data_IF_175473483008
#
_entry.id   IF_175473483008
#
_cell.length_a   1.000
_cell.length_b   1.000
_cell.length_c   1.000
_cell.angle_alpha   90.00
_cell.angle_beta   90.00
_cell.angle_gamma   90.00
#
_symmetry.space_group_name_H-M   'P 1'
#
loop_
_entity.id
_entity.type
_entity.pdbx_description
1 polymer ?
#
# COMPACT_ATOMS: atom_id res chain seq x y z
N UNK A 1 22.77 1.26 3.25
CA UNK A 1 22.57 2.58 2.87
C UNK A 1 21.64 4.05 3.39
N UNK A 2 20.20 3.52 3.76
CA UNK A 2 19.73 4.75 4.16
C UNK A 2 19.29 4.08 5.59
N UNK A 3 18.82 2.97 6.32
CA UNK A 3 19.15 2.66 7.32
C UNK A 3 20.07 2.97 8.66
N UNK A 4 21.31 2.48 7.71
CA UNK A 4 22.64 2.52 8.54
C UNK A 4 22.51 4.11 8.62
N UNK A 5 22.41 5.31 7.89
CA UNK A 5 22.18 7.02 8.28
C UNK A 5 21.04 7.41 9.00
N UNK A 6 20.17 6.49 9.68
CA UNK A 6 19.19 7.40 10.00
C UNK A 6 18.68 6.20 11.10
N UNK A 7 19.18 5.38 11.13
CA UNK A 7 18.32 4.01 12.00
C UNK A 7 17.11 3.46 11.58
N UNK A 8 16.68 2.51 12.06
CA UNK A 8 15.05 1.85 12.18
C UNK A 8 13.77 2.75 12.32
N UNK A 9 14.23 3.69 13.53
CA UNK A 9 12.99 4.63 14.22
C UNK A 9 12.54 5.55 12.79
N UNK A 10 13.61 5.95 12.09
CA UNK A 10 13.16 7.26 11.05
C UNK A 10 12.38 6.25 10.19
N UNK A 11 12.51 5.16 9.31
CA UNK A 11 11.79 4.48 8.62
C UNK A 11 9.91 4.27 9.30
N UNK A 12 10.10 4.27 10.41
CA UNK A 12 8.85 3.92 11.22
C UNK A 12 8.10 5.71 11.58
N UNK A 13 8.91 6.51 12.07
CA UNK A 13 7.98 8.26 12.15
C UNK A 13 7.48 8.37 10.60
N UNK A 14 8.66 8.52 9.97
CA UNK A 14 8.54 9.36 8.84
C UNK A 14 7.66 8.78 7.65
N UNK A 15 7.66 7.40 7.41
CA UNK A 15 6.78 6.81 6.40
C UNK A 15 5.45 5.77 6.87
N UNK A 16 5.82 5.08 8.10
CA UNK A 16 5.27 3.86 8.32
C UNK A 16 4.16 4.47 9.00
N UNK A 17 4.06 5.76 9.87
CA UNK A 17 3.12 6.36 10.97
C UNK A 17 2.40 7.21 10.27
N UNK A 18 3.25 7.60 9.11
CA UNK A 18 2.58 8.54 7.90
C UNK A 18 1.26 8.16 7.06
N UNK A 19 1.88 6.89 6.57
CA UNK A 19 1.12 6.27 5.78
C UNK A 19 -0.06 6.26 6.81
N UNK A 20 -0.42 5.23 7.52
CA UNK A 20 -1.37 4.67 8.98
C UNK A 20 -1.93 6.15 8.66
N UNK A 21 -1.58 7.32 9.59
CA UNK A 21 -2.66 8.40 9.35
C UNK A 21 -4.07 8.69 8.09
N UNK A 22 -2.84 8.72 6.80
CA UNK A 22 -3.25 9.03 5.65
C UNK A 22 -4.24 7.81 5.30
N UNK A 23 -4.07 6.48 5.10
CA UNK A 23 -4.89 5.52 5.47
C UNK A 23 -6.10 5.58 6.51
N UNK A 24 -5.49 5.84 7.51
CA UNK A 24 -6.80 6.20 8.60
C UNK A 24 -7.92 7.71 8.04
N UNK A 25 -7.45 8.42 7.50
CA UNK A 25 -8.67 9.76 7.13
C UNK A 25 -9.12 9.23 5.84
N UNK A 26 -8.25 8.79 5.05
CA UNK A 26 -9.15 8.18 3.95
C UNK A 26 -10.14 7.36 4.13
N UNK A 27 -9.85 6.46 5.06
CA UNK A 27 -11.02 5.30 5.63
C UNK A 27 -12.34 6.43 6.40
N UNK A 28 -12.01 7.19 7.07
CA UNK A 28 -12.20 8.30 7.90
C UNK A 28 -13.53 9.31 6.70
N UNK A 29 -13.25 9.17 5.52
CA UNK A 29 -13.54 10.02 4.25
C UNK A 29 -15.37 10.17 4.54
N UNK A 30 -16.06 11.02 4.57
CA UNK A 30 -17.81 11.05 4.33
C UNK A 30 -17.81 10.52 3.32
N UNK A 31 -16.83 11.00 1.84
CA UNK A 31 -17.53 10.22 0.55
C UNK A 31 -16.90 9.42 0.21
N UNK A 32 -16.76 8.56 1.12
CA UNK A 32 -16.03 7.26 0.53
C UNK A 32 -16.73 6.19 1.31
N UNK A 33 -17.55 6.52 2.65
CA UNK A 33 -18.58 6.06 3.66
C UNK A 33 -19.65 6.24 2.93
N UNK A 34 -19.71 6.89 1.83
CA UNK A 34 -21.19 7.30 1.52
C UNK A 34 -20.58 8.11 0.15
N UNK A 35 -20.49 6.62 -0.52
CA UNK A 35 -20.29 7.06 -2.01
C UNK A 35 -21.19 7.86 -3.21
N UNK A 36 -22.74 7.57 -2.77
CA UNK A 36 -23.52 8.08 -3.18
C UNK A 36 -24.12 9.65 -3.31
N UNK A 37 -23.32 10.28 -2.61
CA UNK A 37 -22.65 11.49 -2.77
C UNK A 37 -22.00 12.16 -3.85
N UNK A 38 -20.76 11.04 -4.23
CA UNK A 38 -20.34 11.37 -4.95
C UNK A 38 -21.41 11.87 -6.92
N UNK A 39 -22.03 10.98 -6.80
CA UNK A 39 -22.72 11.08 -8.22
C UNK A 39 -23.94 12.54 -8.19
N UNK A 40 -24.37 13.32 -7.21
CA UNK A 40 -24.84 14.16 -7.36
C UNK A 40 -24.12 15.29 -7.06
N UNK A 41 -22.75 15.23 -6.86
CA UNK A 41 -22.06 16.60 -6.80
C UNK A 41 -21.76 16.92 -7.99
N UNK A 42 -20.87 18.29 -8.27
CA UNK A 42 -19.88 18.78 -9.48
C UNK A 42 -19.10 17.92 -10.04
N UNK A 43 -19.07 17.17 -10.81
CA UNK A 43 -18.03 16.14 -11.60
C UNK A 43 -16.25 16.44 -11.28
N UNK A 44 -16.32 17.32 -11.34
CA UNK A 44 -14.56 18.49 -10.79
C UNK A 44 -14.29 17.87 -9.63
N UNK A 45 -15.29 17.97 -8.40
CA UNK A 45 -15.14 17.55 -6.91
C UNK A 45 -14.73 15.88 -7.27
N UNK A 46 -15.95 15.58 -7.37
CA UNK A 46 -16.18 13.94 -7.27
C UNK A 46 -14.60 13.35 -7.90
N UNK A 47 -14.20 13.61 -9.14
CA UNK A 47 -13.08 13.62 -9.36
C UNK A 47 -11.66 13.68 -8.22
N UNK A 48 -11.42 14.85 -7.71
CA UNK A 48 -10.89 15.21 -7.31
C UNK A 48 -10.74 14.40 -5.95
N UNK A 49 -12.06 13.80 -5.18
CA UNK A 49 -11.93 13.03 -4.34
C UNK A 49 -11.25 11.62 -4.65
N UNK A 50 -11.89 11.02 -6.06
CA UNK A 50 -11.44 9.87 -6.20
C UNK A 50 -10.19 9.89 -6.64
N UNK A 51 -8.80 11.04 -7.35
CA UNK A 51 -7.78 10.90 -7.24
C UNK A 51 -6.96 11.06 -5.99
N UNK A 52 -7.37 11.61 -5.07
CA UNK A 52 -7.05 11.66 -4.17
C UNK A 52 -6.82 10.14 -2.85
N UNK A 53 -7.82 9.56 -3.35
CA UNK A 53 -8.66 8.22 -2.46
C UNK A 53 -7.20 7.54 -3.06
N UNK A 54 -7.15 7.41 -4.68
CA UNK A 54 -6.26 6.64 -5.37
C UNK A 54 -4.72 6.71 -5.00
N UNK A 55 -4.79 8.17 -4.68
CA UNK A 55 -2.89 8.53 -4.40
C UNK A 55 -2.84 7.79 -2.98
N UNK A 56 -3.73 7.90 -2.26
CA UNK A 56 -3.78 7.19 -1.01
C UNK A 56 -3.38 5.64 -0.70
N UNK A 57 -3.98 5.16 -1.66
CA UNK A 57 -4.35 3.70 -1.99
C UNK A 57 -3.19 3.29 -2.78
N UNK A 58 -2.30 4.10 -3.32
CA UNK A 58 -0.93 3.84 -4.02
C UNK A 58 0.19 4.12 -3.15
N UNK A 59 -0.07 4.90 -2.59
CA UNK A 59 1.11 5.33 -1.96
C UNK A 59 1.69 5.49 -0.30
N UNK A 60 -0.01 5.01 0.20
CA UNK A 60 0.30 4.71 1.51
C UNK A 60 -0.15 3.36 2.18
N UNK A 61 -1.22 2.88 1.17
CA UNK A 61 -2.14 1.70 1.39
C UNK A 61 -1.79 0.55 0.93
N UNK A 62 -1.06 0.43 -0.30
CA UNK A 62 -0.12 -0.69 -0.98
C UNK A 62 1.36 -0.60 -0.45
N UNK A 63 2.39 0.32 0.18
CA UNK A 63 3.61 0.09 0.93
C UNK A 63 2.96 -0.60 2.16
N UNK A 64 2.05 -0.20 3.05
CA UNK A 64 1.43 -0.94 4.26
C UNK A 64 1.07 -2.04 3.78
N UNK A 65 0.86 -2.84 3.47
CA UNK A 65 0.55 -3.83 3.10
C UNK A 65 1.87 -4.75 2.60
N UNK A 66 2.23 -4.21 1.55
CA UNK A 66 4.04 -4.86 1.51
C UNK A 66 4.50 -4.62 2.78
N UNK A 67 4.49 -3.81 3.65
CA UNK A 67 5.28 -4.22 4.52
C UNK A 67 4.71 -5.05 5.77
N UNK A 68 3.03 -4.96 5.75
CA UNK A 68 2.73 -6.53 6.75
C UNK A 68 3.35 -7.81 5.68
N UNK A 69 2.88 -7.76 4.37
CA UNK A 69 3.72 -8.92 3.96
C UNK A 69 4.64 -9.51 4.25
N UNK A 70 5.51 -8.24 4.43
CA UNK A 70 7.49 -8.25 4.91
C UNK A 70 7.16 -9.54 5.96
N UNK A 71 6.73 -8.86 6.99
CA UNK A 71 6.56 -9.19 8.79
C UNK A 71 5.85 -10.92 8.58
N UNK A 72 5.19 -11.24 7.47
CA UNK A 72 4.78 -12.22 7.56
C UNK A 72 5.30 -13.79 7.02
N UNK A 73 6.18 -13.27 5.82
CA UNK A 73 7.57 -14.02 5.20
C UNK A 73 8.95 -13.86 6.24
N UNK A 74 8.43 -13.55 7.42
CA UNK A 74 10.05 -13.57 7.72
C UNK A 74 11.26 -12.39 7.67
N UNK A 75 10.01 -11.46 7.54
CA UNK A 75 11.10 -10.48 7.57
C UNK A 75 12.04 -9.48 5.78
N UNK A 76 12.42 -8.63 6.25
CA UNK A 76 12.97 -7.67 4.84
C UNK A 76 14.10 -8.63 3.93
N UNK A 77 14.94 -9.66 4.83
CA UNK A 77 15.46 -10.34 3.96
C UNK A 77 14.78 -11.40 2.44
N UNK A 78 13.87 -12.09 3.50
CA UNK A 78 12.64 -12.88 2.85
C UNK A 78 12.00 -12.35 2.02
N UNK A 79 11.61 -11.11 2.35
CA UNK A 79 10.76 -10.11 1.34
C UNK A 79 12.07 -9.64 -0.01
N UNK A 80 13.03 -9.34 0.18
CA UNK A 80 13.66 -9.14 -0.77
C UNK A 80 14.03 -10.04 -1.89
N UNK A 81 14.34 -11.45 -1.37
CA UNK A 81 14.44 -12.59 -2.34
C UNK A 81 13.36 -12.79 -2.97
N UNK A 82 12.15 -12.56 -2.69
CA UNK A 82 10.44 -12.85 -2.94
C UNK A 82 10.61 -11.78 -4.28
N UNK A 83 11.11 -10.60 -4.19
CA UNK A 83 11.05 -9.57 -5.12
C UNK A 83 11.73 -9.14 -6.01
N UNK A 84 12.89 -9.77 -5.61
CA UNK A 84 14.00 -10.16 -6.72
C UNK A 84 14.39 -11.28 -8.18
N UNK A 85 13.04 -12.27 -6.89
CA UNK A 85 12.56 -13.68 -8.33
C UNK A 85 11.46 -12.99 -8.85
N UNK A 86 10.68 -12.33 -8.08
CA UNK A 86 9.47 -11.71 -8.92
C UNK A 86 10.15 -10.45 -10.23
N UNK A 87 10.60 -9.55 -10.00
CA UNK A 87 11.37 -8.75 -10.87
C UNK A 87 11.73 -9.49 -11.67
N UNK A 88 12.98 -10.33 -11.74
CA UNK A 88 13.37 -11.57 -12.63
C UNK A 88 12.69 -11.76 -13.54
N UNK A 89 11.16 -12.28 -13.43
CA UNK A 89 10.11 -13.22 -13.96
C UNK A 89 9.26 -12.59 -14.64
N UNK A 90 9.27 -11.21 -14.36
CA UNK A 90 8.65 -10.03 -15.02
C UNK A 90 9.08 -8.65 -15.82
N UNK A 91 10.77 -9.23 -16.66
CA UNK A 91 11.34 -8.34 -17.25
C UNK A 91 10.38 -8.23 -18.39
N UNK A 92 10.16 -6.77 -18.35
CA UNK A 92 9.45 -5.94 -19.40
C UNK A 92 7.86 -6.42 -19.56
N UNK A 93 7.35 -6.86 -18.12
CA UNK A 93 5.63 -7.12 -18.33
C UNK A 93 5.56 -6.07 -17.12
N UNK A 94 4.41 -6.08 -17.08
CA UNK A 94 3.39 -5.81 -15.27
C UNK A 94 3.25 -6.96 -14.20
N UNK A 95 4.08 -6.76 -13.00
CA UNK A 95 3.77 -7.34 -11.96
C UNK A 95 2.16 -7.35 -11.83
N UNK A 96 1.34 -8.08 -11.48
CA UNK A 96 0.01 -8.30 -11.04
C UNK A 96 -0.03 -8.38 -9.81
N UNK A 97 -1.04 -8.13 -9.02
CA UNK A 97 -1.30 -8.06 -7.77
C UNK A 97 -1.64 -10.02 -7.02
N UNK A 98 -2.11 -10.88 -7.78
CA UNK A 98 -2.29 -11.87 -7.43
C UNK A 98 -0.63 -12.64 -7.69
N UNK A 99 0.11 -12.39 -8.38
CA UNK A 99 1.59 -12.92 -8.73
C UNK A 99 2.46 -12.76 -7.56
N UNK A 100 1.67 -11.14 -6.85
CA UNK A 100 2.89 -10.98 -6.22
C UNK A 100 2.58 -11.98 -4.26
N UNK A 101 1.15 -11.42 -4.47
CA UNK A 101 0.06 -12.79 -3.84
C UNK A 101 0.72 -14.13 -3.21
N UNK A 102 0.96 -14.96 -4.47
CA UNK A 102 0.92 -15.96 -4.82
C UNK A 102 2.48 -16.13 -4.62
N UNK A 103 3.72 -15.52 -4.63
CA UNK A 103 5.04 -15.48 -4.07
C UNK A 103 5.40 -15.27 -2.77
N UNK A 104 4.44 -14.59 -2.25
CA UNK A 104 4.27 -14.43 -0.89
C UNK A 104 3.85 -16.04 -0.16
N UNK A 105 3.36 -16.24 -0.65
CA UNK A 105 2.06 -17.70 -0.40
C UNK A 105 1.35 -16.97 0.63
N UNK A 106 0.70 -15.79 0.14
CA UNK A 106 -0.39 -15.23 0.91
C UNK A 106 -1.51 -14.48 0.58
N UNK A 107 -2.91 -14.39 0.77
CA UNK A 107 -4.33 -14.39 -0.16
C UNK A 107 -4.54 -12.65 0.55
N UNK A 108 -5.50 -12.25 -0.26
CA UNK A 108 -5.53 -10.96 -0.05
C UNK A 108 -6.09 -10.32 1.81
N UNK A 109 -6.86 -10.97 2.11
CA UNK A 109 -7.43 -11.47 3.73
C UNK A 109 -5.98 -11.46 4.70
N UNK A 110 -5.14 -11.89 4.56
CA UNK A 110 -3.79 -11.97 5.26
C UNK A 110 -3.23 -10.23 5.33
N UNK A 111 -3.91 -9.49 4.21
CA UNK A 111 -2.87 -8.13 3.50
C UNK A 111 -4.16 -7.01 3.84
N UNK A 112 -5.32 -7.23 4.65
CA UNK A 112 -6.31 -6.43 5.55
C UNK A 112 -5.40 -5.73 6.02
N UNK A 113 -5.92 -4.18 6.38
CA UNK A 113 -4.95 -3.37 7.50
C UNK A 113 -6.26 -3.20 8.72
N UNK A 114 -6.11 -3.38 9.95
CA UNK A 114 -6.99 -2.93 10.64
C UNK A 114 -7.18 -1.80 10.88
#
# INVERSE_FOLDING_TARGET
MYKEKYGDEYGQKYYVDRWKEEVEKMNRNFYRRHPEYLDIMPKEYAARIRANDLEVAMYSLMPLKIYKAAQLVGGEEAMDLILARLASSNIGSFLTYQEFLDACGLTEEDLELE
#
